data_IF_794627148737
#
_entry.id   IF_794627148737
#
_cell.length_a   1.000
_cell.length_b   1.000
_cell.length_c   1.000
_cell.angle_alpha   90.00
_cell.angle_beta   90.00
_cell.angle_gamma   90.00
#
_symmetry.space_group_name_H-M   'P 1'
#
loop_
_entity.id
_entity.type
_entity.pdbx_description
1 polymer ?
#
# COMPACT_ATOMS: atom_id res chain seq x y z
N UNK A 1 9.96 -87.30 -38.20
CA UNK A 1 10.84 -87.32 -37.14
C UNK A 1 11.69 -86.14 -37.74
N UNK A 2 11.66 -84.99 -36.59
CA UNK A 2 11.03 -83.84 -36.46
C UNK A 2 12.62 -82.78 -36.97
N UNK A 3 13.62 -82.77 -37.84
CA UNK A 3 13.76 -81.22 -37.95
C UNK A 3 13.60 -80.27 -36.90
N UNK A 4 14.11 -78.59 -37.05
CA UNK A 4 13.73 -77.43 -36.61
C UNK A 4 13.50 -77.05 -35.04
N UNK A 5 14.38 -76.47 -34.94
CA UNK A 5 14.09 -75.11 -34.21
C UNK A 5 13.96 -75.24 -32.12
N UNK A 6 14.40 -74.94 -31.32
CA UNK A 6 15.69 -73.75 -31.50
C UNK A 6 15.77 -73.27 -30.23
N UNK A 7 16.83 -72.41 -29.78
CA UNK A 7 16.76 -71.40 -28.84
C UNK A 7 17.85 -72.18 -27.76
N UNK A 8 19.17 -72.07 -27.71
CA UNK A 8 19.68 -70.61 -27.88
C UNK A 8 20.26 -70.28 -26.28
N UNK A 9 20.94 -70.25 -26.04
CA UNK A 9 21.72 -69.89 -24.66
C UNK A 9 21.88 -70.07 -23.28
N UNK A 10 23.55 -70.97 -23.51
CA UNK A 10 23.97 -71.58 -22.05
C UNK A 10 25.50 -71.08 -22.48
N UNK A 11 25.49 -69.64 -21.21
CA UNK A 11 27.21 -69.44 -20.87
C UNK A 11 27.86 -68.85 -21.49
N UNK A 12 27.75 -67.70 -20.67
CA UNK A 12 29.14 -66.59 -20.23
C UNK A 12 30.33 -66.28 -21.07
N UNK A 13 30.16 -64.49 -21.16
CA UNK A 13 30.98 -63.72 -21.02
C UNK A 13 30.68 -62.70 -19.64
N UNK A 14 31.95 -63.03 -18.56
CA UNK A 14 31.58 -61.86 -17.65
C UNK A 14 32.05 -60.19 -18.26
N UNK A 15 30.84 -59.57 -18.05
CA UNK A 15 31.40 -57.49 -17.70
C UNK A 15 30.58 -57.40 -16.87
N UNK A 16 31.30 -57.04 -15.41
CA UNK A 16 30.86 -56.31 -14.80
C UNK A 16 29.92 -54.83 -15.17
N UNK A 17 28.56 -55.37 -14.93
CA UNK A 17 28.03 -53.78 -15.31
C UNK A 17 27.24 -53.48 -13.75
N UNK A 18 26.82 -52.10 -12.83
CA UNK A 18 26.21 -52.01 -12.03
C UNK A 18 24.83 -52.27 -12.45
N UNK A 19 24.09 -53.54 -11.68
CA UNK A 19 22.53 -53.58 -11.72
C UNK A 19 22.14 -52.48 -11.23
N UNK A 20 21.25 -52.21 -12.60
CA UNK A 20 20.00 -51.19 -11.81
C UNK A 20 19.22 -52.25 -10.98
N UNK A 21 18.01 -51.32 -10.33
CA UNK A 21 16.84 -51.47 -9.53
C UNK A 21 17.36 -51.65 -8.18
N UNK A 22 17.34 -50.55 -7.20
CA UNK A 22 16.31 -50.60 -6.16
C UNK A 22 16.26 -49.07 -5.58
N UNK A 23 15.81 -47.69 -6.99
CA UNK A 23 16.06 -46.48 -5.96
C UNK A 23 14.63 -46.70 -5.71
N UNK A 24 14.35 -47.09 -4.20
CA UNK A 24 13.04 -47.20 -3.24
C UNK A 24 13.34 -47.24 -1.72
N UNK A 25 14.43 -46.24 -1.45
CA UNK A 25 14.43 -45.64 0.08
C UNK A 25 14.83 -44.38 0.23
N UNK A 26 15.42 -43.57 -1.06
CA UNK A 26 15.83 -41.99 -0.76
C UNK A 26 15.13 -41.29 -1.58
N UNK A 27 14.03 -41.23 -2.03
CA UNK A 27 12.90 -40.24 -2.52
C UNK A 27 12.45 -39.52 -1.93
N UNK A 28 11.72 -40.43 -0.49
CA UNK A 28 10.28 -39.82 -0.05
C UNK A 28 10.39 -38.60 0.80
N UNK A 29 12.06 -38.44 1.38
CA UNK A 29 11.76 -37.32 2.30
C UNK A 29 12.27 -35.45 1.34
N UNK A 30 12.78 -35.88 0.19
CA UNK A 30 13.23 -34.46 -0.44
C UNK A 30 12.17 -34.22 -1.74
N UNK A 31 11.06 -34.52 -1.81
CA UNK A 31 9.96 -34.05 -2.25
C UNK A 31 9.01 -33.38 -1.63
N UNK A 32 9.01 -32.45 -0.97
CA UNK A 32 8.10 -31.77 -0.57
C UNK A 32 7.86 -30.85 -2.12
N UNK A 33 7.64 -31.09 -3.45
CA UNK A 33 7.78 -30.97 -4.71
C UNK A 33 6.42 -29.81 -4.26
N UNK A 34 6.97 -28.05 -4.07
CA UNK A 34 6.11 -27.70 -4.72
C UNK A 34 5.13 -27.50 -6.16
N UNK A 35 4.10 -28.16 -5.64
CA UNK A 35 3.51 -28.50 -7.14
C UNK A 35 2.70 -26.83 -7.32
N UNK A 36 3.20 -26.47 -8.40
CA UNK A 36 3.25 -25.18 -8.59
C UNK A 36 2.85 -24.87 -10.06
N UNK A 37 2.02 -24.52 -10.67
CA UNK A 37 1.47 -24.49 -12.22
C UNK A 37 0.48 -25.96 -12.49
N UNK A 38 0.58 -26.00 -13.43
CA UNK A 38 -0.38 -26.96 -14.05
C UNK A 38 -0.40 -28.66 -14.06
N UNK A 39 0.89 -28.47 -12.73
CA UNK A 39 1.25 -29.92 -11.89
C UNK A 39 0.41 -29.81 -10.71
N UNK A 40 0.05 -28.66 -10.51
CA UNK A 40 -0.61 -28.92 -8.99
C UNK A 40 -2.19 -28.87 -9.20
N UNK A 41 -2.72 -28.14 -9.98
CA UNK A 41 -3.79 -28.62 -10.18
C UNK A 41 -4.44 -29.72 -11.05
N UNK A 42 -3.66 -30.45 -11.61
CA UNK A 42 -3.67 -32.08 -12.17
C UNK A 42 -3.81 -32.81 -10.98
N UNK A 43 -2.91 -32.73 -9.79
CA UNK A 43 -2.76 -33.72 -8.75
C UNK A 43 -3.95 -33.51 -7.55
N UNK A 44 -4.38 -32.26 -7.67
CA UNK A 44 -5.66 -31.52 -6.73
C UNK A 44 -6.23 -32.18 -7.76
N UNK A 45 -6.83 -31.80 -8.48
CA UNK A 45 -7.83 -32.72 -9.71
C UNK A 45 -8.23 -34.30 -9.26
N UNK A 46 -7.33 -34.67 -9.77
CA UNK A 46 -7.47 -36.54 -9.87
C UNK A 46 -8.03 -36.46 -8.04
N UNK A 47 -7.30 -36.02 -6.85
CA UNK A 47 -7.20 -36.03 -5.58
C UNK A 47 -8.84 -36.23 -5.54
N UNK A 48 -9.36 -34.93 -5.80
CA UNK A 48 -11.01 -34.08 -5.75
C UNK A 48 -11.98 -35.42 -6.37
N UNK A 49 -11.22 -36.11 -7.51
CA UNK A 49 -12.19 -36.78 -8.56
C UNK A 49 -12.19 -38.29 -7.37
N UNK A 50 -10.98 -38.47 -6.88
CA UNK A 50 -10.96 -39.70 -6.35
C UNK A 50 -11.85 -40.09 -4.68
N UNK A 51 -11.82 -39.05 -4.16
CA UNK A 51 -12.01 -38.78 -2.88
C UNK A 51 -13.87 -39.07 -2.17
N UNK A 52 -14.14 -39.65 -1.52
CA UNK A 52 -15.38 -39.60 -1.11
C UNK A 52 -15.94 -38.26 -0.14
N UNK A 53 -15.08 -37.89 0.16
CA UNK A 53 -15.30 -36.57 1.37
C UNK A 53 -14.68 -35.78 0.62
N UNK A 54 -14.33 -34.45 -0.05
CA UNK A 54 -13.85 -33.41 -0.79
C UNK A 54 -12.90 -32.76 0.67
N UNK A 55 -13.71 -32.01 1.40
CA UNK A 55 -13.21 -30.89 2.48
C UNK A 55 -12.19 -31.87 3.21
N UNK A 56 -12.09 -33.34 3.74
CA UNK A 56 -10.53 -34.01 4.24
C UNK A 56 -9.94 -33.81 3.48
N UNK A 57 -10.17 -34.19 2.30
CA UNK A 57 -9.32 -34.43 1.10
C UNK A 57 -8.23 -33.00 0.83
N UNK A 58 -8.82 -31.71 1.16
CA UNK A 58 -8.31 -30.63 0.67
C UNK A 58 -7.68 -30.22 1.86
N UNK A 59 -8.13 -30.84 2.96
CA UNK A 59 -6.86 -30.38 4.62
C UNK A 59 -6.23 -31.14 4.42
N UNK A 60 -5.56 -32.45 4.21
CA UNK A 60 -4.46 -33.59 4.51
C UNK A 60 -3.94 -32.85 3.07
N UNK A 61 -4.59 -32.46 1.99
CA UNK A 61 -3.29 -31.97 0.85
C UNK A 61 -2.94 -30.64 1.36
N UNK A 62 -3.53 -29.16 1.69
CA UNK A 62 -2.84 -28.41 2.18
C UNK A 62 -1.78 -28.51 3.02
N UNK A 63 -2.08 -29.29 3.89
CA UNK A 63 -1.05 -29.80 5.02
C UNK A 63 0.17 -30.44 4.87
N UNK A 64 -0.01 -31.79 3.97
CA UNK A 64 0.76 -32.04 2.94
C UNK A 64 1.76 -31.23 2.20
N UNK A 65 1.46 -30.82 1.59
CA UNK A 65 2.32 -29.63 0.62
C UNK A 65 2.53 -27.97 1.07
N UNK A 66 2.31 -27.87 2.93
CA UNK A 66 2.89 -26.61 3.21
C UNK A 66 1.65 -25.30 2.94
N UNK A 67 1.05 -25.19 2.45
CA UNK A 67 0.31 -24.15 1.84
C UNK A 67 -0.52 -23.47 3.07
N UNK A 68 -0.73 -24.22 3.93
CA UNK A 68 -1.03 -23.56 5.61
C UNK A 68 0.09 -22.61 6.11
N UNK A 69 1.25 -23.36 5.78
CA UNK A 69 2.44 -22.36 6.85
C UNK A 69 3.14 -21.45 5.66
N UNK A 70 2.52 -21.04 4.35
CA UNK A 70 2.91 -19.95 3.61
C UNK A 70 1.78 -19.09 3.72
N UNK A 71 0.63 -19.08 4.22
CA UNK A 71 -0.46 -18.21 4.35
C UNK A 71 -0.01 -17.33 5.62
N UNK A 72 0.66 -18.34 6.69
CA UNK A 72 0.88 -17.71 8.33
C UNK A 72 2.59 -16.97 8.02
N UNK A 73 2.99 -16.83 6.94
CA UNK A 73 4.41 -16.17 6.52
C UNK A 73 3.98 -15.11 6.10
N UNK A 74 2.79 -14.77 5.05
CA UNK A 74 2.60 -13.66 4.36
C UNK A 74 2.32 -12.56 5.23
N UNK A 75 2.45 -12.94 6.66
CA UNK A 75 1.50 -11.25 7.79
C UNK A 75 2.62 -11.31 8.97
N UNK A 76 3.78 -11.75 9.03
CA UNK A 76 5.10 -11.32 10.06
C UNK A 76 6.17 -11.39 9.00
N UNK A 77 6.65 -10.85 7.85
CA UNK A 77 7.31 -10.67 7.73
C UNK A 77 8.04 -9.01 7.73
N UNK A 78 7.64 -8.40 9.08
CA UNK A 78 8.16 -7.38 9.15
C UNK A 78 9.83 -6.88 9.90
N UNK A 79 10.57 -6.22 8.83
CA UNK A 79 11.56 -5.35 9.54
C UNK A 79 12.74 -5.55 9.12
N UNK A 80 13.31 -5.53 8.00
CA UNK A 80 14.77 -4.39 8.18
C UNK A 80 14.50 -3.29 7.20
N UNK A 81 15.81 -2.25 7.39
CA UNK A 81 15.78 -0.86 6.81
C UNK A 81 15.76 -0.80 5.51
N UNK A 82 15.25 0.18 4.69
CA UNK A 82 15.16 0.86 3.82
C UNK A 82 13.55 1.96 3.52
N UNK A 83 13.94 2.87 3.45
CA UNK A 83 13.04 3.84 2.99
C UNK A 83 12.39 3.53 1.89
N UNK A 84 11.13 2.84 1.94
CA UNK A 84 10.17 2.10 0.87
C UNK A 84 8.68 3.13 1.81
N UNK A 85 8.71 4.09 0.70
CA UNK A 85 7.52 4.72 0.78
C UNK A 85 6.58 3.23 0.50
N UNK A 86 5.69 3.36 1.41
CA UNK A 86 3.95 2.70 1.75
C UNK A 86 3.69 2.88 -0.07
N UNK A 87 3.84 1.90 -0.63
CA UNK A 87 2.95 1.80 -1.68
C UNK A 87 1.37 2.67 -1.45
N UNK A 88 1.52 3.65 -1.73
CA UNK A 88 -0.12 4.21 -1.56
C UNK A 88 -0.95 3.69 -2.34
N UNK A 89 -2.86 3.40 -2.12
CA UNK A 89 -2.80 2.67 -2.60
C UNK A 89 -3.20 2.86 -4.32
N UNK A 90 -2.76 3.99 -4.46
CA UNK A 90 -3.11 5.11 -6.47
C UNK A 90 -1.38 4.56 -7.13
N UNK A 91 -0.70 3.71 -5.95
CA UNK A 91 0.64 3.61 -6.90
C UNK A 91 0.28 2.92 -8.40
N UNK A 92 -0.69 1.86 -8.82
CA UNK A 92 -0.98 1.44 -10.07
C UNK A 92 -1.87 2.44 -11.08
N UNK A 93 -2.20 3.13 -10.20
CA UNK A 93 -3.18 4.44 -11.02
C UNK A 93 -2.19 5.22 -11.67
N UNK A 94 -1.18 5.77 -10.72
CA UNK A 94 0.09 6.49 -11.34
C UNK A 94 0.88 5.95 -12.17
N UNK A 95 0.86 4.58 -12.09
CA UNK A 95 1.42 3.93 -12.90
C UNK A 95 1.09 3.86 -14.51
N UNK A 96 -0.39 3.99 -14.35
CA UNK A 96 -1.09 4.31 -15.57
C UNK A 96 -1.13 5.16 -16.57
N UNK A 97 -1.16 6.09 -15.50
CA UNK A 97 -1.01 7.83 -15.70
C UNK A 97 0.14 8.04 -16.36
N UNK A 98 1.05 8.01 -15.60
CA UNK A 98 2.56 7.56 -16.56
C UNK A 98 2.94 6.84 -17.73
N UNK A 99 2.09 5.77 -17.99
CA UNK A 99 2.56 4.98 -19.42
C UNK A 99 2.02 5.96 -20.56
N UNK A 100 0.28 6.61 -19.97
CA UNK A 100 -0.26 7.60 -21.00
C UNK A 100 0.05 8.99 -20.91
N UNK A 101 1.48 9.07 -20.78
CA UNK A 101 2.40 10.62 -20.87
C UNK A 101 1.45 11.52 -19.88
N UNK A 102 0.72 11.11 -18.88
CA UNK A 102 0.28 12.37 -17.88
C UNK A 102 1.61 12.81 -17.74
N UNK A 103 1.91 14.18 -17.70
CA UNK A 103 3.04 14.97 -16.52
C UNK A 103 2.40 14.49 -15.29
N UNK A 104 3.07 13.99 -14.31
CA UNK A 104 3.10 14.05 -12.69
C UNK A 104 2.64 15.27 -11.88
N UNK A 105 3.53 16.44 -12.65
CA UNK A 105 2.91 17.70 -12.43
C UNK A 105 1.78 18.41 -11.98
N UNK A 106 0.92 18.18 -13.61
CA UNK A 106 -0.29 18.14 -13.53
C UNK A 106 -1.22 17.39 -12.96
N UNK A 107 -0.99 16.39 -12.82
CA UNK A 107 -1.41 15.28 -11.65
C UNK A 107 -1.71 15.85 -10.43
N UNK A 108 -0.21 16.61 -9.68
CA UNK A 108 -0.68 16.43 -8.09
C UNK A 108 -1.16 17.67 -8.28
N UNK A 109 -0.70 18.62 -8.85
CA UNK A 109 -1.11 20.08 -8.89
C UNK A 109 -2.49 19.92 -9.03
N UNK A 110 -3.22 19.14 -10.05
CA UNK A 110 -5.03 18.89 -10.21
C UNK A 110 -5.70 18.20 -8.36
N UNK A 111 -4.95 17.12 -8.62
CA UNK A 111 -5.05 16.31 -6.86
C UNK A 111 -5.24 17.14 -5.97
N UNK A 112 -3.96 18.13 -6.03
CA UNK A 112 -3.67 19.37 -4.71
C UNK A 112 -5.16 20.25 -4.75
N UNK A 113 -5.37 21.15 -6.08
CA UNK A 113 -6.55 21.53 -6.28
C UNK A 113 -7.68 21.18 -6.09
N UNK A 114 -8.12 19.91 -6.13
CA UNK A 114 -9.21 19.13 -5.76
C UNK A 114 -9.36 19.16 -4.35
N UNK A 115 -8.60 18.65 -3.56
CA UNK A 115 -8.37 18.13 -2.04
C UNK A 115 -8.19 19.76 -1.06
N UNK A 116 -7.81 20.68 -1.88
CA UNK A 116 -8.46 22.31 -1.56
C UNK A 116 -9.14 22.46 -1.29
N UNK A 117 -10.36 22.60 -2.69
CA UNK A 117 -11.66 22.63 -2.70
C UNK A 117 -12.46 21.85 -1.88
N UNK A 118 -12.15 20.83 -1.73
CA UNK A 118 -12.86 19.88 -0.68
C UNK A 118 -12.63 19.95 0.87
N UNK A 119 -11.14 20.48 1.32
CA UNK A 119 -11.02 21.03 2.47
C UNK A 119 -11.60 22.29 2.31
N UNK A 120 -11.72 23.37 1.99
CA UNK A 120 -12.53 24.55 1.86
C UNK A 120 -13.77 24.25 2.20
N UNK A 121 -15.13 23.50 1.55
CA UNK A 121 -16.17 23.04 1.17
C UNK A 121 -16.27 22.71 3.38
N UNK A 122 -15.42 21.72 3.63
CA UNK A 122 -15.63 21.16 4.78
C UNK A 122 -15.40 22.23 6.08
N UNK A 123 -14.61 23.19 5.85
CA UNK A 123 -14.05 24.51 6.45
C UNK A 123 -15.27 24.63 6.86
N UNK A 124 -16.00 25.14 5.58
CA UNK A 124 -17.66 26.02 5.47
C UNK A 124 -18.78 25.23 6.76
N UNK A 125 -18.82 23.91 6.73
CA UNK A 125 -19.86 23.27 7.17
C UNK A 125 -19.00 22.74 8.61
N UNK A 126 -18.40 22.99 9.41
CA UNK A 126 -17.60 22.57 10.19
C UNK A 126 -18.37 23.45 11.60
N UNK A 127 -18.04 23.26 12.71
CA UNK A 127 -18.73 24.18 14.02
C UNK A 127 -17.61 24.67 14.52
N UNK A 128 -17.80 25.89 14.50
CA UNK A 128 -17.06 26.96 15.83
C UNK A 128 -15.88 25.78 16.71
N UNK A 129 -16.39 25.33 17.16
CA UNK A 129 -15.88 24.66 18.51
C UNK A 129 -14.25 23.63 17.78
N UNK A 130 -14.48 23.47 16.42
CA UNK A 130 -13.45 22.50 15.87
C UNK A 130 -12.60 23.59 14.77
N UNK A 131 -12.70 24.81 14.77
CA UNK A 131 -11.57 25.83 14.06
C UNK A 131 -10.46 25.93 14.82
N UNK A 132 -10.39 26.14 15.83
CA UNK A 132 -8.90 26.71 16.75
C UNK A 132 -8.10 25.53 16.37
N UNK A 133 -8.55 24.20 16.69
CA UNK A 133 -7.69 23.08 16.28
C UNK A 133 -7.33 22.79 14.83
N UNK A 134 -8.39 22.89 14.18
CA UNK A 134 -8.16 22.84 13.08
C UNK A 134 -6.75 24.01 12.12
N UNK A 135 -7.05 25.59 12.88
CA UNK A 135 -6.23 26.69 12.84
C UNK A 135 -5.22 26.37 13.11
N UNK A 136 -4.72 25.97 14.35
CA UNK A 136 -3.54 25.12 14.78
C UNK A 136 -2.57 24.45 13.54
N UNK A 137 -3.34 23.63 13.40
CA UNK A 137 -2.68 22.65 12.28
C UNK A 137 -2.81 23.09 11.01
N UNK A 138 -2.97 23.98 10.25
CA UNK A 138 -3.11 24.53 9.09
C UNK A 138 -2.41 26.48 9.18
N UNK A 139 -2.19 27.11 10.39
CA UNK A 139 -1.67 27.95 10.61
C UNK A 139 0.09 27.49 10.00
N UNK A 140 0.69 27.07 10.19
CA UNK A 140 2.47 26.64 9.43
C UNK A 140 2.22 26.35 8.07
N UNK A 141 1.22 26.44 7.35
CA UNK A 141 1.17 26.34 5.82
C UNK A 141 0.88 27.36 5.55
N UNK A 142 0.53 28.55 6.05
CA UNK A 142 0.26 30.15 5.61
C UNK A 142 1.27 30.59 4.55
N UNK A 143 2.59 30.73 5.04
CA UNK A 143 3.78 30.76 4.04
C UNK A 143 3.76 29.99 2.45
N UNK A 144 2.93 29.02 2.52
CA UNK A 144 2.75 28.49 0.89
C UNK A 144 1.60 29.25 0.27
N UNK A 145 2.33 29.96 -0.88
CA UNK A 145 1.09 30.50 -1.24
C UNK A 145 -0.06 29.65 -1.60
N UNK A 146 -0.11 28.44 -1.93
CA UNK A 146 -1.01 27.42 -2.86
C UNK A 146 -1.86 26.68 -1.68
N UNK A 147 -1.83 26.96 -0.53
CA UNK A 147 -2.50 26.60 0.78
C UNK A 147 -2.62 27.58 1.45
N UNK A 148 -2.43 28.70 1.60
CA UNK A 148 -2.72 29.66 2.39
C UNK A 148 -4.36 30.05 2.16
N UNK A 149 -5.51 29.83 1.25
CA UNK A 149 -6.66 29.69 1.46
C UNK A 149 -7.14 29.20 2.16
N UNK A 150 -6.77 28.18 2.88
CA UNK A 150 -7.09 27.15 3.82
C UNK A 150 -7.26 27.78 4.88
N UNK A 151 -5.78 28.53 5.87
CA UNK A 151 -5.96 28.79 6.95
C UNK A 151 -7.02 30.33 6.59
N UNK A 152 -6.95 31.07 5.67
CA UNK A 152 -7.44 32.27 5.30
C UNK A 152 -9.00 31.83 5.45
N UNK A 153 -9.36 31.32 4.87
CA UNK A 153 -10.79 30.52 5.08
C UNK A 153 -11.00 30.39 6.62
N UNK A 154 -10.92 29.91 7.46
CA UNK A 154 -10.71 29.62 8.81
C UNK A 154 -11.16 30.56 9.21
N UNK A 155 -10.09 31.35 9.99
CA UNK A 155 -9.85 32.93 10.22
C UNK A 155 -11.11 33.95 9.79
N UNK A 156 -10.96 33.41 8.97
CA UNK A 156 -12.18 34.20 7.88
C UNK A 156 -13.86 34.05 9.02
N UNK A 157 -14.17 32.70 9.04
CA UNK A 157 -15.37 32.17 10.07
C UNK A 157 -14.80 32.15 11.43
N UNK A 158 -13.85 32.37 11.99
CA UNK A 158 -13.58 32.48 13.42
C UNK A 158 -13.86 33.79 13.87
N UNK A 159 -14.94 34.08 15.15
CA UNK A 159 -15.25 35.47 15.46
C UNK A 159 -14.37 35.72 16.32
N UNK A 160 -13.38 35.48 17.34
CA UNK A 160 -12.11 34.92 18.26
C UNK A 160 -11.14 34.58 18.01
N UNK A 161 -10.22 35.04 17.37
CA UNK A 161 -9.29 34.53 17.25
C UNK A 161 -7.77 35.03 18.50
N UNK A 162 -7.22 34.15 18.34
CA UNK A 162 -5.99 34.66 19.41
C UNK A 162 -5.02 34.98 18.84
N UNK A 163 -4.75 36.24 19.62
CA UNK A 163 -3.57 37.62 18.91
C UNK A 163 -2.40 37.15 18.76
N UNK A 164 -1.74 35.76 19.29
CA UNK A 164 -0.66 35.50 18.68
C UNK A 164 -0.68 35.10 16.93
N UNK A 165 -1.24 34.34 16.99
CA UNK A 165 -1.57 34.11 15.16
C UNK A 165 -1.58 35.37 14.61
N UNK A 166 -2.46 36.59 14.76
CA UNK A 166 -3.06 38.02 14.05
C UNK A 166 -1.20 39.26 14.03
N UNK A 167 -0.30 38.56 15.39
CA UNK A 167 0.86 39.11 15.55
C UNK A 167 1.72 38.51 14.65
N UNK A 168 1.69 37.15 14.79
CA UNK A 168 2.74 36.30 13.75
C UNK A 168 2.39 36.59 12.31
N UNK A 169 0.90 37.15 11.59
CA UNK A 169 0.53 37.70 10.75
C UNK A 169 1.15 38.91 10.33
N UNK A 170 1.01 40.02 11.56
CA UNK A 170 1.47 41.58 11.18
C UNK A 170 3.19 41.45 10.77
N UNK A 171 4.11 40.52 11.37
CA UNK A 171 5.54 40.62 11.03
C UNK A 171 5.67 40.22 9.29
N UNK A 172 4.61 39.41 8.56
CA UNK A 172 4.52 39.03 7.73
C UNK A 172 4.04 39.83 6.37
N UNK A 173 4.58 41.02 6.47
CA UNK A 173 4.43 42.20 5.46
C UNK A 173 3.73 41.53 3.66
N UNK A 174 4.39 40.15 3.65
CA UNK A 174 3.64 39.72 2.19
C UNK A 174 2.41 39.37 2.18
N UNK A 175 2.15 38.18 3.04
CA UNK A 175 0.98 37.72 3.51
C UNK A 175 -0.22 38.88 3.88
N UNK A 176 0.05 39.85 4.44
CA UNK A 176 -0.81 41.01 5.23
C UNK A 176 -1.26 41.64 3.27
N UNK A 177 -1.09 41.73 2.59
CA UNK A 177 -1.12 42.26 1.77
C UNK A 177 -1.56 41.31 0.81
N UNK A 178 -2.13 40.01 0.60
CA UNK A 178 -3.13 39.16 0.42
C UNK A 178 -3.74 38.66 0.88
N UNK A 179 -4.11 39.07 2.13
CA UNK A 179 -5.24 38.87 3.30
C UNK A 179 -6.66 39.70 2.95
N UNK A 180 -7.77 39.13 2.94
CA UNK A 180 -9.13 39.22 2.94
C UNK A 180 -9.10 40.70 3.79
N UNK A 181 -9.91 41.51 3.41
CA UNK A 181 -10.10 43.43 3.89
C UNK A 181 -10.57 42.98 5.48
N UNK A 182 -11.72 41.67 5.29
CA UNK A 182 -12.57 41.40 7.09
C UNK A 182 -11.44 40.81 7.51
N UNK A 183 -10.41 40.02 7.91
CA UNK A 183 -9.16 39.32 8.52
C UNK A 183 -8.06 40.32 8.89
N UNK A 184 -8.08 41.82 7.54
CA UNK A 184 -6.87 42.98 8.15
C UNK A 184 -8.10 43.75 9.07
N UNK A 185 -9.22 44.01 8.85
CA UNK A 185 -9.79 44.57 9.94
C UNK A 185 -9.76 43.92 11.28
N UNK A 186 -10.06 42.43 11.47
CA UNK A 186 -9.45 41.68 12.62
C UNK A 186 -8.01 42.62 13.55
N UNK A 187 -7.36 42.53 12.52
CA UNK A 187 -5.52 42.46 12.73
C UNK A 187 -5.41 44.03 13.53
N UNK A 188 -6.26 45.23 12.03
CA UNK A 188 -5.79 46.35 13.04
C UNK A 188 -6.45 46.75 14.08
N UNK A 189 -7.69 46.31 14.32
CA UNK A 189 -8.84 46.04 15.90
C UNK A 189 -8.07 45.36 16.99
N UNK A 190 -7.12 44.31 16.64
CA UNK A 190 -6.27 44.05 18.14
C UNK A 190 -5.24 44.97 18.15
N UNK A 191 -4.46 45.63 17.42
CA UNK A 191 -3.26 46.53 16.96
C UNK A 191 -3.69 48.09 18.35
N UNK A 192 -4.87 48.24 17.47
CA UNK A 192 -5.97 49.39 17.89
C UNK A 192 -6.06 49.41 19.90
N UNK A 193 -6.15 47.73 20.08
CA UNK A 193 -6.78 47.78 21.63
C UNK A 193 -5.36 47.84 22.23
N UNK A 194 -4.00 47.26 21.85
CA UNK A 194 -2.66 47.46 22.08
C UNK A 194 -2.38 48.61 22.69
N UNK A 195 -2.66 49.38 21.54
CA UNK A 195 -1.88 51.39 21.57
C UNK A 195 -2.76 51.81 22.68
N UNK A 196 -3.77 51.37 23.35
CA UNK A 196 -4.95 51.86 24.08
C UNK A 196 -4.41 51.76 25.59
N UNK A 197 -3.55 50.37 25.81
CA UNK A 197 -3.53 49.80 26.86
C UNK A 197 -2.23 50.88 27.25
N UNK A 198 -2.04 51.75 26.89
CA UNK A 198 -0.29 52.41 27.59
C UNK A 198 -1.18 53.90 27.92
#
# INVERSE_FOLDING_TARGET
MSEAVGDAMKLRLKLKLPRSMSVSSVTEEAQKKLLIGARGGAAVKELLSTAPNIEVAIQDFQAAHGVAEAHSQLFVRKKERKSEDKPTTFTPAVQLLDLLQVPRSSMYQSLLEQMKKEMLLRIADLPQSELPRVLEQTFPYIEFRELRAIPIAVLARQEDTPDLYLHELTENRRILAELPVHVRRKILQVDKRESCNF
#
